data_IF_352076461211
#
_entry.id   IF_352076461211
#
_cell.length_a   1.000
_cell.length_b   1.000
_cell.length_c   1.000
_cell.angle_alpha   90.00
_cell.angle_beta   90.00
_cell.angle_gamma   90.00
#
_symmetry.space_group_name_H-M   'P 1'
#
loop_
_entity.id
_entity.type
_entity.pdbx_description
1 polymer ?
#
# COMPACT_ATOMS: atom_id res chain seq x y z
N UNK A 1 17.68 -37.32 6.95
CA UNK A 1 16.67 -36.60 6.27
C UNK A 1 16.24 -35.27 6.83
N UNK A 2 17.39 -34.67 7.43
CA UNK A 2 16.76 -33.70 8.04
C UNK A 2 17.49 -32.07 6.94
N UNK A 3 18.04 -32.00 6.69
CA UNK A 3 18.94 -30.92 6.01
C UNK A 3 18.35 -30.29 4.77
N UNK A 4 17.70 -30.99 3.58
CA UNK A 4 17.03 -30.86 2.62
C UNK A 4 15.61 -30.55 3.12
N UNK A 5 14.90 -30.85 4.03
CA UNK A 5 13.88 -29.65 4.70
C UNK A 5 14.11 -28.70 5.01
N UNK A 6 15.42 -28.39 5.42
CA UNK A 6 15.96 -27.16 6.54
C UNK A 6 16.15 -26.11 5.28
N UNK A 7 16.60 -26.46 4.16
CA UNK A 7 17.10 -26.08 2.71
C UNK A 7 15.81 -25.55 1.84
N UNK A 8 14.86 -26.37 1.91
CA UNK A 8 13.45 -25.73 1.64
C UNK A 8 12.31 -24.85 2.07
N UNK A 9 12.34 -25.02 3.55
CA UNK A 9 11.75 -24.13 4.31
C UNK A 9 12.48 -22.96 4.67
N UNK A 10 14.03 -22.97 4.44
CA UNK A 10 14.54 -21.32 4.31
C UNK A 10 14.62 -20.70 3.11
N UNK A 11 14.73 -21.56 1.93
CA UNK A 11 14.11 -20.87 0.63
C UNK A 11 12.65 -20.15 0.50
N UNK A 12 11.79 -21.22 1.29
CA UNK A 12 10.60 -20.70 0.79
C UNK A 12 10.47 -19.62 1.84
N UNK A 13 11.27 -19.33 2.98
CA UNK A 13 11.19 -18.05 3.82
C UNK A 13 11.36 -17.10 3.52
N UNK A 14 12.09 -16.92 2.61
CA UNK A 14 13.49 -16.21 1.51
C UNK A 14 12.61 -15.39 0.54
N UNK A 15 11.46 -16.54 -0.19
CA UNK A 15 11.11 -15.90 -0.88
C UNK A 15 9.75 -15.12 -0.28
N UNK A 16 9.23 -15.56 0.70
CA UNK A 16 7.79 -15.05 1.21
C UNK A 16 8.86 -13.65 2.06
N UNK A 17 9.90 -13.54 2.64
CA UNK A 17 10.57 -12.12 2.98
C UNK A 17 10.68 -10.96 1.76
N UNK A 18 11.00 -11.81 0.18
CA UNK A 18 11.73 -11.29 -0.47
C UNK A 18 10.60 -10.37 -1.73
N UNK A 19 9.01 -10.53 -1.38
CA UNK A 19 8.43 -10.12 -1.99
C UNK A 19 7.43 -8.80 -1.22
N UNK A 20 7.27 -8.65 0.45
CA UNK A 20 7.26 -7.46 0.94
C UNK A 20 7.64 -6.70 0.96
N UNK A 21 8.15 -5.79 -0.22
CA UNK A 21 8.80 -4.51 -0.08
C UNK A 21 8.34 -3.15 0.03
N UNK A 22 7.85 -2.87 1.53
CA UNK A 22 7.37 -2.01 1.92
C UNK A 22 8.05 -1.12 1.90
N UNK A 23 7.86 1.33 2.16
CA UNK A 23 8.48 1.32 2.15
C UNK A 23 8.76 1.83 3.85
N UNK A 24 9.63 1.81 4.11
CA UNK A 24 9.94 2.22 5.54
C UNK A 24 10.26 3.59 5.21
N UNK A 25 9.80 4.32 6.67
CA UNK A 25 10.34 5.90 6.46
C UNK A 25 10.49 5.88 7.74
N UNK A 26 11.95 6.61 8.72
CA UNK A 26 12.30 7.36 9.50
C UNK A 26 11.96 9.00 9.71
N UNK A 27 12.50 9.36 11.12
CA UNK A 27 12.52 10.60 11.49
C UNK A 27 13.49 11.47 10.57
N UNK A 28 14.55 10.88 10.15
CA UNK A 28 15.26 11.47 9.05
C UNK A 28 14.91 11.58 7.72
N UNK A 29 13.63 11.22 7.22
CA UNK A 29 12.45 11.23 5.93
C UNK A 29 12.31 12.57 6.29
N UNK A 30 11.61 12.98 7.70
CA UNK A 30 10.60 13.87 8.36
C UNK A 30 11.23 15.32 8.51
N UNK A 31 12.82 15.14 9.10
CA UNK A 31 13.64 16.32 9.09
C UNK A 31 13.60 17.27 8.36
N UNK A 32 13.22 17.33 6.92
CA UNK A 32 13.29 18.24 6.35
C UNK A 32 12.61 18.13 5.43
N UNK A 33 11.78 19.23 4.40
CA UNK A 33 11.23 19.49 3.12
C UNK A 33 11.75 18.80 1.78
N UNK A 34 13.44 18.61 1.89
CA UNK A 34 14.14 18.13 1.14
C UNK A 34 14.11 16.70 1.26
N UNK A 35 14.37 16.13 2.78
CA UNK A 35 14.19 14.43 3.16
C UNK A 35 12.72 14.17 2.63
N UNK A 36 11.74 14.75 3.05
CA UNK A 36 10.58 14.39 2.66
C UNK A 36 10.32 14.40 0.98
N UNK A 37 10.68 15.17 0.18
CA UNK A 37 10.56 14.78 -1.63
C UNK A 37 11.47 13.61 -1.55
N UNK A 38 12.83 13.53 -1.58
CA UNK A 38 13.38 12.32 -1.50
C UNK A 38 12.55 11.29 -1.20
N UNK A 39 11.81 11.01 0.18
CA UNK A 39 10.70 10.24 0.27
C UNK A 39 9.61 9.73 -0.15
N UNK A 40 9.14 10.85 -1.10
CA UNK A 40 7.92 10.98 -1.88
C UNK A 40 8.10 10.39 -3.41
N UNK A 41 9.52 10.46 -3.92
CA UNK A 41 10.33 10.40 -5.19
C UNK A 41 10.08 8.71 -5.27
N UNK A 42 10.66 8.22 -3.71
CA UNK A 42 11.14 6.85 -3.43
C UNK A 42 9.49 6.13 -3.62
N UNK A 43 8.83 6.87 -3.11
CA UNK A 43 7.51 6.19 -2.73
C UNK A 43 6.29 6.32 -4.04
N UNK A 44 6.67 7.09 -5.22
CA UNK A 44 6.31 7.30 -6.45
C UNK A 44 6.55 5.80 -7.00
N UNK A 45 8.17 5.68 -7.44
CA UNK A 45 8.49 4.50 -7.78
C UNK A 45 7.90 3.56 -7.49
N UNK A 46 8.34 3.23 -6.30
CA UNK A 46 7.89 1.97 -5.83
C UNK A 46 6.66 1.62 -6.02
N UNK A 47 5.92 2.82 -6.13
CA UNK A 47 4.09 2.26 -6.78
C UNK A 47 3.62 2.74 -7.98
N UNK A 48 4.81 2.84 -8.58
CA UNK A 48 4.75 3.67 -9.72
C UNK A 48 3.75 4.16 -10.56
N UNK A 49 3.58 5.41 -9.78
CA UNK A 49 2.75 6.59 -10.10
C UNK A 49 3.63 7.51 -10.70
N UNK A 50 2.83 7.70 -11.75
CA UNK A 50 3.36 9.07 -12.84
C UNK A 50 2.38 9.95 -12.60
N UNK A 51 2.64 11.03 -12.47
CA UNK A 51 2.03 12.35 -12.85
C UNK A 51 3.11 13.21 -13.56
N UNK A 52 2.58 14.38 -14.16
CA UNK A 52 2.77 15.46 -14.58
C UNK A 52 3.62 16.62 -13.14
N UNK A 53 4.47 17.19 -13.82
CA UNK A 53 5.37 18.36 -13.10
C UNK A 53 4.43 19.53 -12.12
N UNK A 54 3.46 19.77 -12.41
CA UNK A 54 2.32 20.42 -11.68
C UNK A 54 1.12 19.79 -10.21
N UNK A 55 0.96 18.90 -10.96
CA UNK A 55 0.17 17.62 -10.51
C UNK A 55 1.30 17.15 -8.94
N UNK A 56 2.29 16.61 -9.15
CA UNK A 56 3.30 15.97 -8.38
C UNK A 56 3.21 17.04 -7.38
N UNK A 57 4.12 18.45 -7.49
CA UNK A 57 3.64 19.75 -6.50
C UNK A 57 2.43 19.25 -5.67
N UNK A 58 1.46 19.64 -6.52
CA UNK A 58 0.44 19.85 -5.49
C UNK A 58 -0.16 18.81 -4.37
N UNK A 59 -0.13 17.05 -5.17
CA UNK A 59 0.29 16.58 -4.20
C UNK A 59 1.30 15.91 -3.05
N UNK A 60 2.47 16.62 -3.29
CA UNK A 60 3.52 16.40 -2.47
C UNK A 60 2.97 17.34 -0.73
N UNK A 61 2.39 18.05 -1.25
CA UNK A 61 1.31 18.71 0.12
C UNK A 61 0.72 17.60 0.99
N UNK A 62 -0.51 17.07 0.18
CA UNK A 62 -0.85 15.95 1.08
C UNK A 62 -0.06 14.71 0.89
N UNK A 63 0.87 14.79 0.59
CA UNK A 63 1.54 13.54 0.92
C UNK A 63 2.45 13.91 2.07
N UNK A 64 2.95 15.32 2.72
CA UNK A 64 3.61 15.45 3.87
C UNK A 64 2.57 15.29 4.86
N UNK A 65 1.27 16.15 4.92
CA UNK A 65 0.75 15.82 5.64
C UNK A 65 0.10 14.52 6.18
N UNK A 66 -0.11 13.28 4.96
CA UNK A 66 -0.73 12.12 5.40
C UNK A 66 0.98 11.30 5.84
N UNK A 67 2.17 11.44 5.63
CA UNK A 67 3.04 10.82 6.14
C UNK A 67 3.16 11.56 7.73
N UNK A 68 3.38 12.93 8.24
CA UNK A 68 2.95 13.34 9.70
C UNK A 68 2.00 12.52 10.31
N UNK A 69 0.66 12.69 10.18
CA UNK A 69 0.08 11.64 10.43
C UNK A 69 0.15 10.25 10.77
N UNK A 70 0.63 9.44 9.53
CA UNK A 70 0.80 7.97 9.72
C UNK A 70 2.01 8.11 10.61
N UNK A 71 3.40 9.11 11.47
CA UNK A 71 4.37 8.60 11.89
C UNK A 71 3.95 9.41 13.38
N UNK A 72 2.56 10.35 13.65
CA UNK A 72 2.22 10.31 14.59
C UNK A 72 1.15 9.31 15.31
N UNK A 73 0.32 8.83 14.74
CA UNK A 73 -0.39 7.82 14.77
C UNK A 73 0.77 6.56 15.09
N UNK A 74 1.56 6.12 14.61
CA UNK A 74 2.74 5.30 15.16
C UNK A 74 2.84 5.52 16.39
N UNK A 75 3.56 6.70 16.82
CA UNK A 75 3.62 7.12 18.30
C UNK A 75 2.72 6.77 19.59
N UNK A 76 1.53 6.90 19.17
CA UNK A 76 0.01 6.40 19.80
C UNK A 76 0.23 4.63 20.10
N UNK A 77 -0.36 3.98 21.74
CA UNK A 77 -0.35 3.20 22.01
C UNK A 77 -1.74 2.74 21.24
N UNK A 78 -1.82 2.46 20.12
CA UNK A 78 -3.00 2.49 19.31
C UNK A 78 -2.69 0.62 18.75
N UNK A 79 -4.11 -0.30 19.04
CA UNK A 79 -3.41 -1.64 18.50
C UNK A 79 -3.02 -2.23 16.84
N UNK A 80 -3.04 -0.71 16.11
CA UNK A 80 -2.66 -1.05 14.78
C UNK A 80 -1.67 0.46 14.64
N UNK A 81 -1.13 0.04 13.46
CA UNK A 81 0.24 0.94 13.31
C UNK A 81 -0.30 1.21 11.86
N UNK A 82 -0.43 2.03 11.38
CA UNK A 82 -0.44 2.89 10.17
C UNK A 82 0.97 2.89 9.20
N UNK A 83 1.05 2.52 7.77
CA UNK A 83 1.75 2.36 7.05
C UNK A 83 1.80 3.39 5.59
N UNK A 84 2.75 3.73 5.13
CA UNK A 84 2.85 4.80 3.58
C UNK A 84 2.15 3.65 2.79
N UNK A 85 1.27 3.76 2.13
CA UNK A 85 0.55 2.73 1.10
C UNK A 85 0.83 3.17 -0.25
N UNK A 86 -0.37 3.08 -1.22
CA UNK A 86 -0.28 3.52 -2.55
C UNK A 86 -1.42 4.83 -2.59
N UNK A 87 -1.84 5.02 -1.34
CA UNK A 87 -2.97 6.63 -1.36
C UNK A 87 -2.50 7.43 -0.66
N UNK A 88 -1.04 7.23 0.02
CA UNK A 88 -0.31 8.62 0.57
C UNK A 88 -0.50 9.69 0.41
N UNK A 89 -1.05 9.69 -1.18
CA UNK A 89 -1.21 11.71 -1.61
C UNK A 89 -2.42 12.27 -2.15
N UNK A 90 -3.58 10.69 -2.11
CA UNK A 90 -5.03 11.16 -1.96
C UNK A 90 -5.20 11.97 -0.62
N UNK A 91 -6.01 12.71 -0.75
CA UNK A 91 -6.65 13.44 0.92
C UNK A 91 -7.93 12.61 1.39
N UNK A 92 -8.44 12.51 2.55
CA UNK A 92 -9.38 11.67 3.07
C UNK A 92 -10.87 11.66 1.96
N UNK A 93 -11.12 12.60 1.41
CA UNK A 93 -12.11 13.20 0.90
C UNK A 93 -12.01 12.39 -0.96
N UNK A 94 -10.77 12.44 -1.56
CA UNK A 94 -11.19 11.64 -2.50
C UNK A 94 -10.76 10.14 -2.46
N UNK A 95 -10.02 9.72 -1.23
CA UNK A 95 -10.14 8.24 -1.02
C UNK A 95 -11.68 7.81 -0.47
N UNK A 96 -12.38 8.22 0.53
CA UNK A 96 -13.62 7.95 0.40
C UNK A 96 -14.48 7.95 -1.17
N UNK A 97 -14.57 8.92 -1.87
CA UNK A 97 -15.06 8.94 -2.91
C UNK A 97 -14.49 7.40 -3.94
N UNK A 98 -13.12 7.71 -3.77
CA UNK A 98 -12.88 6.47 -4.76
C UNK A 98 -12.83 5.08 -4.24
N UNK A 99 -13.15 4.84 -2.98
CA UNK A 99 -13.53 3.57 -2.12
C UNK A 99 -15.30 3.19 -2.46
N UNK A 100 -16.19 4.31 -2.43
CA UNK A 100 -17.47 4.19 -2.51
C UNK A 100 -17.65 4.04 -4.24
N UNK A 101 -16.75 4.52 -4.83
CA UNK A 101 -17.14 3.90 -6.32
C UNK A 101 -16.73 2.45 -6.53
N UNK A 102 -15.81 2.14 -5.82
CA UNK A 102 -15.49 0.69 -5.83
C UNK A 102 -16.66 -0.70 -5.18
N UNK A 103 -16.98 0.24 -4.14
CA UNK A 103 -18.29 -0.42 -3.65
C UNK A 103 -19.32 -0.51 -4.33
N UNK A 104 -19.69 0.19 -4.94
CA UNK A 104 -20.53 0.48 -6.03
C UNK A 104 -20.54 -0.38 -7.07
N UNK A 105 -19.49 -0.57 -7.64
CA UNK A 105 -19.46 -1.45 -8.72
C UNK A 105 -19.41 -3.02 -8.59
N UNK A 106 -18.92 -3.23 -7.34
CA UNK A 106 -18.84 -4.39 -6.80
C UNK A 106 -20.51 -4.77 -6.74
N UNK A 107 -21.61 -4.33 -5.96
CA UNK A 107 -22.90 -3.99 -6.06
C UNK A 107 -23.35 -4.58 -7.36
N UNK A 108 -22.83 -4.04 -8.09
CA UNK A 108 -23.63 -4.06 -9.70
C UNK A 108 -22.85 -5.79 -10.16
N UNK A 109 -21.95 -5.59 -10.03
CA UNK A 109 -21.32 -7.18 -10.55
C UNK A 109 -21.47 -8.13 -9.67
N UNK A 110 -22.18 -8.57 -8.90
CA UNK A 110 -22.77 -9.44 -8.18
C UNK A 110 -21.74 -10.03 -7.60
N UNK A 111 -22.13 -11.49 -6.49
CA UNK A 111 -21.61 -12.35 -5.94
C UNK A 111 -20.61 -13.14 -6.88
N UNK A 112 -19.56 -13.06 -7.54
CA UNK A 112 -18.81 -14.46 -8.73
C UNK A 112 -19.33 -15.55 -8.02
N UNK A 113 -20.67 -16.35 -7.33
CA UNK A 113 -20.63 -17.36 -6.96
C UNK A 113 -20.85 -18.42 -8.60
N UNK A 114 -19.33 -19.26 -7.70
CA UNK A 114 -18.67 -20.35 -8.90
C UNK A 114 -20.09 -20.99 -9.88
N UNK A 115 -19.78 -20.45 -10.86
CA UNK A 115 -20.85 -21.00 -12.23
C UNK A 115 -19.62 -22.26 -12.55
N UNK A 116 -19.34 -23.11 -11.46
CA UNK A 116 -19.01 -24.38 -12.10
C UNK A 116 -19.99 -25.40 -12.31
N UNK A 117 -20.75 -25.27 -13.81
CA UNK A 117 -21.48 -26.36 -14.36
C UNK A 117 -21.67 -27.53 -13.67
N UNK A 118 -22.31 -28.34 -13.04
CA UNK A 118 -22.79 -29.29 -12.76
C UNK A 118 -23.48 -29.71 -14.47
N UNK A 119 -22.68 -30.28 -15.21
CA UNK A 119 -23.09 -30.75 -16.32
C UNK A 119 -23.88 -32.19 -15.73
N UNK A 120 -24.87 -32.53 -16.23
CA UNK A 120 -25.96 -33.25 -15.47
C UNK A 120 -25.23 -34.56 -15.74
N UNK A 121 -25.65 -35.98 -14.81
CA UNK A 121 -26.03 -36.87 -14.99
C UNK A 121 -27.22 -37.11 -15.93
N UNK A 122 -27.60 -37.68 -16.76
CA UNK A 122 -28.48 -38.48 -17.70
C UNK A 122 -27.64 -39.55 -18.45
#
# INVERSE_FOLDING_TARGET
MGMGRALLVSVFLAMVFGLAKSIEFTEKDLASDENLWNLYERWRSHHTISRDLTEKQKRFNVFKANVQHIHKVNQMDKPYKLKLNKFADMTNLEFRNFSSKIKHHRMLRGSRAKHRIHVRKG
#
